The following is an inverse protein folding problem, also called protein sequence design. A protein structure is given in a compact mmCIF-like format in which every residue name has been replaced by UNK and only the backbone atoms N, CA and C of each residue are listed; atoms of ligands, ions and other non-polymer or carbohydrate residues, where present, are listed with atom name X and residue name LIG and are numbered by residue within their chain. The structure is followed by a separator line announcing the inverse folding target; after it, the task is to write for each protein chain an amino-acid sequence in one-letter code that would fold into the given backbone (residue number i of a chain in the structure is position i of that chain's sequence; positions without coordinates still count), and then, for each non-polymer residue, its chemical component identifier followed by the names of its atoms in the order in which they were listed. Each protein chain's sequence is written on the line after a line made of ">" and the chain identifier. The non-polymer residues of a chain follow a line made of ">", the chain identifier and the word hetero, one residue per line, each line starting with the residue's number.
data_IF_691517046325
#
_entry.id   IF_691517046325
#
_cell.length_a   1.000
_cell.length_b   1.000
_cell.length_c   1.000
_cell.angle_alpha   90.00
_cell.angle_beta   90.00
_cell.angle_gamma   90.00
#
_symmetry.space_group_name_H-M   'P 1'
#
loop_
_entity.id
_entity.type
_entity.pdbx_description
1 polymer ?
#
# COMPACT_ATOMS: atom_id res chain seq x y z
N UNK A 1 6.25 -0.93 6.17
CA UNK A 1 6.14 -0.32 7.30
C UNK A 1 6.49 1.00 8.04
N UNK A 2 5.59 1.28 8.71
CA UNK A 2 5.59 3.09 9.15
C UNK A 2 6.39 3.22 11.07
N UNK A 3 6.55 4.14 10.83
CA UNK A 3 7.44 4.62 12.28
C UNK A 3 6.50 4.27 13.49
N UNK A 4 5.20 4.28 13.52
CA UNK A 4 3.89 3.18 14.72
C UNK A 4 4.23 1.16 14.32
N UNK A 5 4.98 1.37 13.98
CA UNK A 5 4.69 -0.62 13.35
C UNK A 5 3.46 -0.72 12.88
N UNK A 6 2.81 -0.31 11.55
CA UNK A 6 1.88 -0.75 11.20
C UNK A 6 2.55 -1.12 9.77
N UNK A 7 1.50 -2.11 9.64
CA UNK A 7 2.25 -3.07 8.33
C UNK A 7 1.16 -2.87 6.59
N UNK A 8 1.54 -2.54 5.77
CA UNK A 8 1.05 -2.10 4.76
C UNK A 8 1.34 -3.17 3.41
N UNK A 9 0.51 -4.24 3.09
CA UNK A 9 0.54 -4.63 2.04
C UNK A 9 0.05 -5.14 0.96
N UNK A 10 0.49 -5.64 0.25
CA UNK A 10 -0.56 -5.94 -1.03
C UNK A 10 -1.05 -7.42 -1.00
N UNK A 11 -2.34 -7.30 -0.63
CA UNK A 11 -2.89 -8.96 -1.52
C UNK A 11 -3.27 -9.43 -2.99
N UNK A 12 -2.24 -10.21 -3.56
CA UNK A 12 -2.07 -10.77 -4.90
C UNK A 12 -3.11 -11.29 -5.21
N UNK A 13 -4.54 -11.51 -4.04
CA UNK A 13 -5.37 -12.53 -4.50
C UNK A 13 -6.80 -11.70 -4.63
N UNK A 14 -6.89 -10.84 -4.24
CA UNK A 14 -8.13 -10.49 -3.63
C UNK A 14 -8.13 -8.39 -4.08
N UNK A 15 -6.42 -8.37 -4.08
CA UNK A 15 -6.13 -7.29 -4.70
C UNK A 15 -5.86 -5.69 -4.16
N UNK A 16 -6.87 -6.03 -3.08
CA UNK A 16 -6.56 -4.71 -2.25
C UNK A 16 -5.37 -4.07 -1.21
N UNK A 17 -4.56 -3.01 -0.90
CA UNK A 17 -3.83 -2.39 -0.12
C UNK A 17 -4.58 -2.31 1.49
N UNK A 18 -3.94 -3.73 2.19
CA UNK A 18 -4.43 -3.93 3.44
C UNK A 18 -3.10 -3.46 4.60
N UNK A 19 -4.10 -2.40 5.75
CA UNK A 19 -3.41 -2.14 6.67
C UNK A 19 -3.48 -2.49 8.21
N UNK A 20 -2.58 -3.46 8.95
CA UNK A 20 -2.18 -3.65 10.02
C UNK A 20 -1.82 -3.15 11.12
N UNK A 21 -2.42 -2.56 12.16
CA UNK A 21 -1.81 -2.15 13.41
C UNK A 21 -0.82 -3.02 14.35
N UNK A 22 -0.21 -3.05 14.66
CA UNK A 22 0.05 -3.92 15.58
C UNK A 22 -0.87 -4.28 17.22
N UNK A 23 -1.96 -3.91 17.40
CA UNK A 23 -2.79 -3.81 17.66
C UNK A 23 -3.74 -5.18 17.44
N UNK A 24 -3.34 -5.52 16.22
CA UNK A 24 -4.39 -6.10 15.35
C UNK A 24 -5.50 -5.74 14.37
N UNK A 25 -5.87 -4.79 14.71
CA UNK A 25 -6.81 -3.95 13.98
C UNK A 25 -6.62 -3.99 12.56
N UNK A 26 -6.98 -4.13 11.56
CA UNK A 26 -6.81 -4.06 10.00
C UNK A 26 -8.01 -3.17 9.42
N UNK A 27 -7.34 -2.19 8.07
CA UNK A 27 -8.70 -1.58 7.41
C UNK A 27 -8.01 -1.89 5.45
N UNK A 28 -8.93 -1.85 5.39
CA UNK A 28 -8.57 -1.11 3.67
C UNK A 28 -8.06 -0.18 2.99
N UNK A 29 -7.19 0.50 2.80
CA UNK A 29 -6.38 1.59 2.50
C UNK A 29 -6.97 2.00 1.07
N UNK A 30 -6.68 0.81 0.21
CA UNK A 30 -6.92 1.18 -0.92
C UNK A 30 -7.77 -0.01 -1.77
N UNK A 31 -8.75 0.04 -2.73
CA UNK A 31 -9.32 -0.82 -3.63
C UNK A 31 -9.64 -0.12 -5.11
N UNK A 32 -8.92 -0.92 -6.00
CA UNK A 32 -9.27 -0.46 -7.32
C UNK A 32 -8.73 -1.76 -8.54
N UNK A 33 -10.19 -1.56 -9.35
CA UNK A 33 -10.05 -2.87 -10.64
C UNK A 33 -8.70 -2.69 -11.28
N UNK A 34 -7.28 -1.74 -11.04
CA UNK A 34 -6.51 -1.53 -11.61
C UNK A 34 -5.51 -2.10 -10.97
N UNK A 35 -5.41 -2.26 -9.51
CA UNK A 35 -4.66 -2.76 -8.61
C UNK A 35 -4.58 -3.98 -8.57
N UNK A 36 -3.94 -4.47 -10.02
CA UNK A 36 -3.98 -5.87 -10.41
C UNK A 36 -2.63 -6.48 -9.72
N UNK A 37 -2.32 -7.32 -9.08
CA UNK A 37 -1.49 -7.70 -8.38
C UNK A 37 -0.02 -6.73 -8.01
N UNK A 38 -0.39 -6.13 -7.07
CA UNK A 38 0.69 -4.93 -6.15
C UNK A 38 1.56 -5.41 -5.76
N UNK A 39 2.96 -5.39 -6.38
CA UNK A 39 4.32 -5.54 -5.49
C UNK A 39 4.61 -5.36 -4.58
N UNK A 40 4.51 -4.04 -4.04
CA UNK A 40 5.20 -4.10 -2.95
C UNK A 40 4.80 -2.19 -2.72
N UNK A 41 4.97 -2.14 -1.40
CA UNK A 41 4.59 -0.74 -1.17
C UNK A 41 5.83 0.23 -0.37
N UNK A 42 5.67 1.43 -0.25
CA UNK A 42 6.68 2.04 -0.09
C UNK A 42 6.33 3.24 0.56
N UNK A 43 7.22 4.32 1.74
CA UNK A 43 6.63 5.45 2.20
C UNK A 43 7.46 6.19 2.17
N UNK A 44 7.00 7.48 1.63
CA UNK A 44 8.03 8.89 1.35
C UNK A 44 8.53 9.23 2.64
N UNK A 45 9.06 10.20 2.47
CA UNK A 45 9.59 11.15 3.53
C UNK A 45 8.45 12.11 3.98
N UNK A 46 7.81 12.59 2.70
CA UNK A 46 6.29 13.10 2.37
C UNK A 46 4.95 12.85 2.85
N UNK A 47 5.37 11.32 3.30
CA UNK A 47 4.16 10.41 4.24
C UNK A 47 2.90 10.00 2.75
N UNK A 48 3.55 9.85 1.83
CA UNK A 48 3.00 9.33 0.77
C UNK A 48 3.19 7.73 0.47
N UNK A 49 2.18 6.90 0.25
CA UNK A 49 2.23 5.75 0.18
C UNK A 49 2.44 5.49 -1.33
N UNK A 50 3.30 4.83 -1.90
CA UNK A 50 3.47 3.52 -3.54
C UNK A 50 2.98 2.97 -3.65
N UNK A 51 2.63 2.45 -4.32
CA UNK A 51 2.16 0.75 -4.65
C UNK A 51 2.44 0.68 -6.14
N UNK A 52 3.45 0.29 -6.35
CA UNK A 52 3.68 -0.27 -7.88
C UNK A 52 2.98 -1.89 -8.05
N UNK A 53 2.01 -1.73 -9.22
CA UNK A 53 1.40 -2.83 -10.00
C UNK A 53 2.11 -3.67 -10.92
N UNK A 54 1.77 -4.80 -10.90
CA UNK A 54 2.96 -5.86 -11.50
C UNK A 54 2.26 -5.54 -13.22
N UNK A 55 3.17 -5.74 -14.05
CA UNK A 55 2.90 -5.99 -15.45
C UNK A 55 2.76 -7.64 -15.50
N UNK A 56 1.71 -7.89 -15.96
CA UNK A 56 1.44 -9.06 -16.52
C UNK A 56 2.66 -9.83 -17.69
N UNK A 57 3.36 -10.90 -17.60
CA UNK A 57 4.24 -11.46 -18.00
C UNK A 57 3.30 -11.80 -19.65
N UNK A 58 2.40 -12.28 -19.75
CA UNK A 58 1.39 -12.72 -20.70
C UNK A 58 1.62 -10.95 -21.96
N UNK A 59 1.56 -10.60 -23.18
CA UNK A 59 1.71 -9.69 -23.69
C UNK A 59 0.57 -9.67 -24.22
N UNK A 60 -0.40 -10.54 -24.40
CA UNK A 60 -2.09 -9.95 -24.52
C UNK A 60 -2.86 -9.43 -23.46
N UNK A 61 -2.85 -9.58 -22.21
CA UNK A 61 -2.83 -8.15 -21.36
C UNK A 61 -2.25 -6.98 -21.10
N UNK A 62 -2.58 -6.14 -21.95
CA UNK A 62 -2.44 -4.58 -22.28
C UNK A 62 -2.52 -3.94 -20.78
N UNK A 63 -2.04 -4.82 -19.69
CA UNK A 63 -2.26 -3.64 -18.41
C UNK A 63 -1.34 -2.28 -18.53
N UNK A 64 -1.63 -1.26 -18.64
CA UNK A 64 -0.60 -0.02 -18.16
C UNK A 64 0.46 -0.56 -16.81
N UNK A 65 1.57 -0.16 -17.05
CA UNK A 65 2.34 0.50 -16.21
C UNK A 65 1.98 1.34 -15.36
N UNK A 66 1.75 1.13 -14.28
CA UNK A 66 0.75 2.35 -13.27
C UNK A 66 1.54 2.06 -11.85
N UNK A 67 1.71 2.97 -11.29
CA UNK A 67 1.75 3.42 -9.75
C UNK A 67 1.05 4.22 -8.81
N UNK A 68 0.48 3.49 -7.90
CA UNK A 68 -0.71 4.04 -7.04
C UNK A 68 0.26 5.41 -6.08
N UNK A 69 -0.13 6.44 -5.84
CA UNK A 69 0.55 7.40 -4.59
C UNK A 69 -0.46 7.85 -4.17
N UNK A 70 -0.67 7.39 -2.87
CA UNK A 70 -2.05 7.44 -1.94
C UNK A 70 -1.11 8.78 -0.55
N UNK A 71 -1.79 9.96 -0.37
CA UNK A 71 -1.29 10.30 0.92
C UNK A 71 -1.94 9.41 2.03
N UNK A 72 -0.61 9.63 2.95
CA UNK A 72 -0.72 8.75 4.14
C UNK A 72 -1.85 10.19 5.04
N UNK A 73 -2.93 10.11 5.57
CA UNK A 73 -3.29 11.03 6.95
C UNK A 73 -2.85 10.55 8.07
N UNK A 74 -2.90 11.21 8.99
CA UNK A 74 -2.16 11.03 10.42
C UNK A 74 -3.22 9.91 11.49
N UNK A 75 -4.52 9.73 10.79
CA UNK A 75 -5.39 8.30 11.34
C UNK A 75 -6.43 7.82 9.94
N UNK A 76 -6.36 6.89 9.97
CA UNK A 76 -7.15 6.16 9.10
C UNK A 76 -7.79 5.17 9.66
N UNK A 77 -9.38 4.91 9.60
CA UNK A 77 -10.09 4.00 10.22
C UNK A 77 -9.87 3.80 11.49
N UNK A 78 -9.39 4.97 12.41
CA UNK A 78 -9.17 4.54 13.83
C UNK A 78 -7.87 4.17 14.12
N UNK A 79 -6.71 3.56 13.04
CA UNK A 79 -5.19 3.31 13.24
C UNK A 79 -4.33 4.78 13.13
N UNK A 80 -3.92 4.82 14.03
CA UNK A 80 -3.09 6.22 14.20
C UNK A 80 -1.48 5.65 12.99
N UNK A 81 -1.21 6.35 12.04
CA UNK A 81 -0.64 6.30 10.60
C UNK A 81 0.95 7.22 10.83
N UNK A 82 1.72 6.18 11.05
CA UNK A 82 3.60 6.28 11.27
C UNK A 82 4.32 7.26 9.98
N UNK A 83 5.24 7.79 10.08
CA UNK A 83 5.93 8.61 8.86
C UNK A 83 7.01 7.14 8.62
N UNK A 84 7.43 7.54 7.41
CA UNK A 84 8.56 6.22 6.64
C UNK A 84 9.49 6.03 7.75
N UNK A 85 9.93 4.92 8.00
CA UNK A 85 11.20 4.19 8.67
C UNK A 85 12.27 4.72 7.94
N UNK A 86 13.09 5.40 9.03
CA UNK A 86 14.19 6.41 8.23
C UNK A 86 15.66 5.78 8.99
N UNK A 87 15.42 4.78 9.18
CA UNK A 87 16.85 4.23 10.04
C UNK A 87 18.04 4.67 10.78
N UNK A 88 17.68 5.76 11.25
CA UNK A 88 18.04 6.17 12.27
C UNK A 88 17.95 6.47 13.85
#
# INVERSE_FOLDING_TARGET
>A
MDSKGNIYFSETTTHPIRLLAPSGKTAILAADPWLIRPDGAFISADRRLYIPVKQPLDTTDKAPFIIYALPLPENFDGIALGDAVTGR
#
